data_IF_620140041685
#
_entry.id   IF_620140041685
#
_cell.length_a   1.000
_cell.length_b   1.000
_cell.length_c   1.000
_cell.angle_alpha   90.00
_cell.angle_beta   90.00
_cell.angle_gamma   90.00
#
_symmetry.space_group_name_H-M   'P 1'
#
loop_
_entity.id
_entity.type
_entity.pdbx_description
1 polymer ?
#
# COMPACT_ATOMS: atom_id res chain seq x y z
N UNK A 1 36.19 19.38 -38.88
CA UNK A 1 36.50 17.99 -39.14
C UNK A 1 34.95 17.86 -40.19
N UNK A 2 34.92 17.09 -41.13
CA UNK A 2 33.45 16.71 -42.16
C UNK A 2 32.92 16.59 -41.46
N UNK A 3 31.58 16.65 -41.96
CA UNK A 3 29.91 15.91 -42.21
C UNK A 3 30.37 14.56 -42.20
N UNK A 4 30.85 13.50 -42.16
CA UNK A 4 31.26 12.48 -42.56
C UNK A 4 31.78 12.17 -41.14
N UNK A 5 32.94 12.61 -41.14
CA UNK A 5 33.32 12.62 -39.80
C UNK A 5 32.95 12.92 -38.93
N UNK A 6 32.18 14.05 -38.42
CA UNK A 6 31.16 14.14 -37.32
C UNK A 6 29.82 12.72 -37.03
N UNK A 7 29.51 12.22 -38.45
CA UNK A 7 28.19 11.54 -38.42
C UNK A 7 29.13 10.22 -37.87
N UNK A 8 30.11 9.84 -38.13
CA UNK A 8 30.91 8.27 -37.54
C UNK A 8 31.23 8.44 -36.52
N UNK A 9 31.54 10.16 -35.63
CA UNK A 9 31.71 10.04 -33.91
C UNK A 9 30.76 9.72 -33.27
N UNK A 10 29.37 10.84 -33.92
CA UNK A 10 28.57 11.05 -32.67
C UNK A 10 27.53 9.79 -33.10
N UNK A 11 27.67 9.07 -33.84
CA UNK A 11 26.48 8.21 -34.46
C UNK A 11 25.39 8.59 -35.24
N UNK A 12 25.63 9.99 -35.51
CA UNK A 12 24.52 10.61 -36.16
C UNK A 12 24.18 10.75 -37.64
N UNK A 13 23.46 10.55 -38.19
CA UNK A 13 23.13 10.20 -39.52
C UNK A 13 23.31 11.71 -40.34
N UNK A 14 24.63 11.53 -41.36
CA UNK A 14 24.55 12.56 -42.05
C UNK A 14 23.26 13.71 -42.71
N UNK A 15 22.39 12.90 -42.89
CA UNK A 15 21.22 13.53 -43.43
C UNK A 15 20.32 14.23 -42.05
N UNK A 16 20.29 14.05 -40.51
CA UNK A 16 20.06 14.36 -39.69
C UNK A 16 21.16 15.50 -39.30
N UNK A 17 22.15 15.15 -39.54
CA UNK A 17 23.46 16.62 -39.23
C UNK A 17 22.99 17.99 -40.56
N UNK A 18 22.58 17.56 -41.52
CA UNK A 18 22.18 18.58 -42.33
C UNK A 18 20.82 19.03 -41.86
N UNK A 19 19.61 18.48 -41.33
CA UNK A 19 18.66 18.73 -40.79
C UNK A 19 18.54 19.80 -39.74
N UNK A 20 19.66 19.29 -38.53
CA UNK A 20 19.87 19.91 -37.26
C UNK A 20 20.85 21.48 -38.09
N UNK A 21 21.42 21.41 -38.94
CA UNK A 21 22.04 22.77 -40.15
C UNK A 21 20.51 23.70 -40.51
N UNK A 22 19.48 23.10 -41.02
CA UNK A 22 18.37 23.38 -41.14
C UNK A 22 17.64 24.18 -40.52
N UNK A 23 17.36 23.35 -39.36
CA UNK A 23 16.88 23.93 -38.67
C UNK A 23 17.11 25.18 -37.60
N UNK A 24 18.35 25.48 -37.84
CA UNK A 24 19.48 26.19 -37.09
C UNK A 24 19.83 25.18 -35.37
N UNK A 25 19.91 24.20 -35.46
CA UNK A 25 20.14 23.74 -33.99
C UNK A 25 21.53 23.80 -33.84
N UNK A 26 22.65 23.06 -35.12
CA UNK A 26 23.76 22.86 -35.66
C UNK A 26 24.19 23.72 -36.27
N UNK A 27 25.03 24.72 -36.70
CA UNK A 27 25.36 25.36 -37.86
C UNK A 27 27.33 25.01 -37.70
N UNK A 28 27.40 24.30 -38.84
CA UNK A 28 28.93 24.40 -39.47
C UNK A 28 29.60 25.49 -38.98
N UNK A 29 30.70 25.69 -38.57
CA UNK A 29 31.78 26.93 -38.23
C UNK A 29 31.86 27.51 -39.28
N UNK A 30 32.61 26.09 -40.54
CA UNK A 30 32.76 26.67 -41.92
C UNK A 30 32.75 25.74 -43.27
N UNK A 31 32.80 26.32 -44.67
CA UNK A 31 33.20 25.24 -45.64
C UNK A 31 34.47 25.22 -45.91
N UNK A 32 34.93 24.44 -46.33
CA UNK A 32 35.95 23.98 -46.89
C UNK A 32 36.09 24.24 -48.02
N UNK A 33 37.21 25.08 -49.08
CA UNK A 33 37.39 25.74 -50.61
C UNK A 33 36.81 24.66 -51.32
N UNK A 34 36.14 23.14 -51.12
CA UNK A 34 35.31 22.33 -52.16
C UNK A 34 33.85 22.06 -51.50
N UNK A 35 33.47 23.36 -50.99
CA UNK A 35 32.07 23.69 -50.42
C UNK A 35 31.76 22.50 -49.27
N UNK A 36 32.50 22.01 -48.82
CA UNK A 36 32.22 20.99 -47.80
C UNK A 36 31.63 21.05 -46.60
N UNK A 37 30.97 21.10 -45.49
CA UNK A 37 30.66 21.55 -44.18
C UNK A 37 32.28 21.13 -43.28
N UNK A 38 32.45 22.22 -42.70
CA UNK A 38 33.41 21.97 -41.82
C UNK A 38 32.78 22.58 -40.41
N UNK A 39 33.08 21.12 -39.43
CA UNK A 39 32.82 21.10 -37.75
C UNK A 39 33.59 21.84 -37.19
N UNK A 40 33.67 22.66 -35.96
CA UNK A 40 34.66 22.56 -34.82
C UNK A 40 34.51 21.93 -33.98
N UNK A 41 35.45 21.92 -32.91
CA UNK A 41 35.03 21.06 -31.85
C UNK A 41 33.86 21.26 -31.16
N UNK A 42 33.70 23.18 -31.06
CA UNK A 42 32.35 23.55 -30.20
C UNK A 42 31.49 23.25 -30.76
N UNK A 43 31.53 22.77 -32.41
CA UNK A 43 29.93 22.34 -32.40
C UNK A 43 29.48 20.70 -32.37
N UNK A 44 30.70 20.13 -32.24
CA UNK A 44 30.80 18.71 -32.06
C UNK A 44 30.45 18.57 -30.34
N UNK A 45 31.09 20.00 -29.65
CA UNK A 45 29.87 19.62 -28.38
C UNK A 45 28.38 19.70 -28.32
N UNK A 46 28.34 21.25 -28.60
CA UNK A 46 26.75 21.06 -29.54
C UNK A 46 26.07 20.11 -29.52
N UNK A 47 26.49 19.59 -30.59
CA UNK A 47 25.87 18.28 -31.45
C UNK A 47 25.37 17.38 -30.04
N UNK A 48 26.34 17.22 -29.41
CA UNK A 48 26.30 16.17 -28.24
C UNK A 48 24.97 16.59 -27.00
N UNK A 49 25.13 18.04 -26.87
CA UNK A 49 24.19 18.66 -25.90
C UNK A 49 22.82 18.58 -26.48
N UNK A 50 22.54 18.41 -27.79
CA UNK A 50 21.53 18.21 -29.05
C UNK A 50 20.91 16.78 -28.76
N UNK A 51 22.01 15.67 -29.01
CA UNK A 51 21.43 14.54 -28.59
C UNK A 51 21.32 13.78 -27.27
N UNK A 52 21.86 14.46 -26.59
CA UNK A 52 21.16 14.25 -24.84
C UNK A 52 20.44 14.71 -24.59
N UNK A 53 19.59 15.62 -25.16
CA UNK A 53 18.14 16.09 -24.65
C UNK A 53 17.29 15.55 -25.52
N UNK A 54 17.67 15.27 -26.84
CA UNK A 54 16.80 14.16 -27.54
C UNK A 54 16.10 13.09 -26.90
N UNK A 55 17.55 12.29 -26.56
CA UNK A 55 18.04 10.80 -25.51
C UNK A 55 16.60 11.04 -24.45
N UNK A 56 16.32 11.96 -23.74
CA UNK A 56 15.77 12.62 -22.70
C UNK A 56 14.29 12.95 -23.04
N UNK A 57 13.97 12.95 -24.50
CA UNK A 57 12.55 12.40 -24.69
C UNK A 57 12.04 14.29 -25.54
N UNK A 58 12.73 15.41 -25.60
CA UNK A 58 12.81 16.89 -25.83
C UNK A 58 12.63 16.59 -27.70
N UNK A 59 11.45 16.92 -27.98
CA UNK A 59 11.42 18.26 -29.30
C UNK A 59 12.70 18.53 -29.69
N UNK A 60 12.64 18.72 -31.08
CA UNK A 60 13.37 19.64 -31.65
C UNK A 60 13.70 20.87 -31.31
N UNK A 61 12.27 21.31 -31.30
CA UNK A 61 12.08 22.87 -30.80
C UNK A 61 12.07 23.26 -29.54
N UNK A 62 12.08 22.14 -28.71
CA UNK A 62 12.07 22.16 -27.29
C UNK A 62 14.25 22.09 -26.95
N UNK A 63 14.32 21.76 -27.19
CA UNK A 63 16.11 21.66 -27.69
C UNK A 63 16.60 22.62 -28.56
N UNK A 64 16.00 23.21 -29.07
CA UNK A 64 16.29 24.89 -29.73
C UNK A 64 16.22 26.10 -28.55
N UNK A 65 15.14 25.46 -28.03
CA UNK A 65 14.58 27.25 -26.92
C UNK A 65 16.12 26.38 -25.52
N UNK A 66 15.97 25.37 -25.11
CA UNK A 66 16.93 25.24 -24.11
C UNK A 66 18.15 25.67 -24.20
N UNK A 67 18.82 24.98 -25.64
CA UNK A 67 20.49 25.88 -25.72
C UNK A 67 20.29 27.49 -26.21
N UNK A 68 19.03 28.21 -26.31
CA UNK A 68 18.83 29.66 -26.42
C UNK A 68 18.95 30.30 -25.16
N UNK A 69 18.23 29.69 -24.22
CA UNK A 69 18.24 30.16 -22.98
C UNK A 69 19.73 30.40 -21.91
N UNK A 70 20.64 31.36 -21.67
CA UNK A 70 21.52 31.22 -20.68
C UNK A 70 20.91 30.60 -19.53
N UNK A 71 19.89 30.97 -18.97
CA UNK A 71 19.66 30.44 -17.76
C UNK A 71 18.88 29.14 -17.52
N UNK A 72 19.59 28.25 -18.62
CA UNK A 72 18.52 27.25 -18.84
C UNK A 72 19.51 25.83 -17.62
N UNK A 73 18.17 25.63 -16.79
CA UNK A 73 18.98 24.89 -16.01
C UNK A 73 18.31 23.29 -16.33
N UNK A 74 19.97 22.33 -16.58
CA UNK A 74 19.35 20.95 -17.16
C UNK A 74 18.45 20.11 -15.54
N UNK A 75 19.10 20.48 -14.65
CA UNK A 75 18.89 20.12 -13.42
C UNK A 75 17.23 19.99 -13.14
N UNK A 76 16.80 21.28 -13.12
CA UNK A 76 15.07 21.53 -13.14
C UNK A 76 14.21 21.02 -14.43
N UNK A 77 14.94 21.45 -15.98
CA UNK A 77 14.37 20.56 -16.70
C UNK A 77 14.22 18.64 -16.83
N UNK A 78 15.01 18.00 -15.75
CA UNK A 78 14.76 16.68 -15.80
C UNK A 78 14.13 16.48 -14.93
N UNK A 79 14.27 17.35 -13.71
CA UNK A 79 12.89 16.94 -12.39
C UNK A 79 11.44 16.84 -13.07
N UNK A 80 11.45 18.02 -14.54
CA UNK A 80 9.97 18.34 -14.65
C UNK A 80 9.40 17.25 -15.53
N UNK A 81 10.63 16.73 -16.62
CA UNK A 81 10.07 15.57 -17.43
C UNK A 81 10.05 14.02 -16.42
N UNK A 82 11.14 14.04 -15.33
CA UNK A 82 10.43 12.56 -14.44
C UNK A 82 9.14 13.37 -14.13
N UNK A 83 8.66 14.28 -13.54
CA UNK A 83 7.22 14.68 -13.08
C UNK A 83 6.03 14.14 -14.06
N UNK A 84 6.49 14.88 -15.24
CA UNK A 84 5.30 14.29 -16.35
C UNK A 84 5.19 13.01 -16.63
N UNK A 85 6.36 12.62 -16.82
CA UNK A 85 6.17 10.92 -16.86
C UNK A 85 5.60 10.36 -16.03
N UNK A 86 5.77 10.57 -14.71
CA UNK A 86 5.21 10.31 -13.96
C UNK A 86 3.64 10.38 -13.48
N UNK A 87 3.42 11.33 -13.94
CA UNK A 87 1.64 11.79 -14.26
C UNK A 87 1.15 11.18 -15.27
N UNK A 88 2.20 10.46 -16.53
CA UNK A 88 1.12 10.09 -17.73
C UNK A 88 1.28 8.52 -17.51
N UNK A 89 2.08 8.35 -16.35
CA UNK A 89 2.03 6.72 -16.07
C UNK A 89 0.62 6.40 -15.07
N UNK A 90 0.58 7.70 -14.53
CA UNK A 90 -0.25 7.17 -13.62
C UNK A 90 -1.54 7.07 -13.98
N UNK A 91 -1.99 8.38 -15.03
CA UNK A 91 -2.74 8.18 -15.95
C UNK A 91 -3.01 7.16 -17.29
N UNK A 92 -2.05 6.40 -17.13
CA UNK A 92 -2.10 5.03 -18.03
C UNK A 92 -2.72 4.16 -17.01
N UNK A 93 -2.11 4.18 -15.95
CA UNK A 93 -2.52 3.17 -14.68
C UNK A 93 -3.98 3.08 -14.80
N UNK A 94 -4.71 4.38 -14.62
CA UNK A 94 -5.95 4.30 -14.35
C UNK A 94 -6.73 3.95 -15.74
N UNK A 95 -6.39 4.55 -16.58
CA UNK A 95 -6.80 3.71 -18.23
C UNK A 95 -6.75 2.21 -18.02
N UNK A 96 -5.84 1.72 -17.70
CA UNK A 96 -5.83 0.14 -17.51
C UNK A 96 -6.70 -0.22 -16.32
N UNK A 97 -6.88 0.28 -15.17
CA UNK A 97 -7.28 -0.54 -14.44
C UNK A 97 -9.24 -0.02 -14.76
N UNK A 98 -9.85 1.03 -15.35
CA UNK A 98 -11.01 0.94 -15.98
C UNK A 98 -11.13 0.06 -17.44
N UNK A 99 -10.09 -0.42 -18.20
CA UNK A 99 -10.41 -1.18 -18.90
C UNK A 99 -10.31 -2.82 -18.36
N UNK A 100 -9.73 -3.13 -17.52
CA UNK A 100 -9.58 -4.18 -16.81
C UNK A 100 -11.15 -4.33 -15.79
N UNK A 101 -11.47 -3.37 -15.66
CA UNK A 101 -12.63 -3.25 -14.69
C UNK A 101 -14.46 -3.79 -15.63
N UNK A 102 -13.61 -3.10 -17.10
CA UNK A 102 -15.05 -3.46 -17.45
C UNK A 102 -15.03 -4.91 -18.51
N UNK A 103 -13.59 -5.68 -18.44
CA UNK A 103 -12.65 -7.06 -19.05
C UNK A 103 -13.59 -8.03 -18.03
N UNK A 104 -13.33 -7.79 -16.58
CA UNK A 104 -13.23 -8.31 -15.51
C UNK A 104 -15.11 -8.66 -15.11
N UNK A 105 -15.77 -7.60 -15.41
CA UNK A 105 -17.29 -7.40 -15.32
C UNK A 105 -18.06 -8.59 -16.33
N UNK A 106 -17.07 -8.85 -17.30
CA UNK A 106 -17.61 -10.55 -18.50
C UNK A 106 -19.49 -9.67 -19.21
N UNK A 107 -19.09 -7.60 -19.47
CA UNK A 107 -20.08 -7.41 -19.96
C UNK A 107 -19.82 -7.70 -21.96
N UNK A 108 -21.16 -9.16 -21.73
CA UNK A 108 -20.91 -9.26 -23.16
C UNK A 108 -22.07 -8.57 -24.40
N UNK A 109 -22.46 -7.29 -23.39
CA UNK A 109 -23.29 -6.17 -24.54
C UNK A 109 -22.55 -4.83 -24.11
N UNK A 110 -22.85 -4.40 -25.10
CA UNK A 110 -23.13 -2.94 -25.31
C UNK A 110 -23.82 -1.87 -24.12
N UNK A 111 -24.95 -2.76 -23.83
CA UNK A 111 -25.41 -1.54 -22.54
C UNK A 111 -24.61 -2.57 -21.31
N UNK A 112 -24.36 -3.30 -21.16
CA UNK A 112 -23.66 -3.69 -19.56
C UNK A 112 -21.91 -2.86 -19.70
N UNK A 113 -21.37 -3.17 -21.04
CA UNK A 113 -20.19 -2.02 -20.58
C UNK A 113 -20.72 -0.67 -20.54
N UNK A 114 -21.87 0.14 -20.98
CA UNK A 114 -22.16 1.45 -20.71
C UNK A 114 -22.41 1.43 -19.59
N UNK A 115 -22.86 0.49 -18.31
CA UNK A 115 -23.61 0.63 -16.91
C UNK A 115 -22.21 0.20 -16.49
N UNK A 116 -21.05 -0.36 -16.62
CA UNK A 116 -20.23 -0.68 -15.80
C UNK A 116 -18.98 1.22 -16.01
N UNK A 117 -18.87 1.40 -16.99
CA UNK A 117 -18.38 2.42 -17.17
C UNK A 117 -19.11 3.55 -16.55
N UNK A 118 -20.22 3.61 -16.72
CA UNK A 118 -21.25 4.34 -15.53
C UNK A 118 -21.02 4.68 -14.28
N UNK A 119 -20.82 3.47 -13.67
CA UNK A 119 -20.21 3.37 -12.44
C UNK A 119 -18.82 3.85 -11.86
N UNK A 120 -18.24 3.39 -12.85
CA UNK A 120 -16.55 4.33 -12.50
C UNK A 120 -16.44 5.24 -12.44
N UNK A 121 -17.37 6.22 -13.66
CA UNK A 121 -17.81 7.77 -13.38
C UNK A 121 -18.30 8.18 -12.18
N UNK A 122 -19.46 7.40 -11.67
CA UNK A 122 -19.79 7.67 -10.44
C UNK A 122 -19.11 7.55 -9.19
N UNK A 123 -18.05 6.42 -9.02
CA UNK A 123 -17.28 6.54 -8.02
C UNK A 123 -16.32 7.61 -8.00
N UNK A 124 -15.68 8.49 -9.29
CA UNK A 124 -14.77 9.45 -9.39
C UNK A 124 -16.15 10.81 -9.20
N UNK A 125 -16.54 10.49 -8.67
CA UNK A 125 -17.34 12.17 -8.65
C UNK A 125 -17.00 12.38 -7.54
N UNK A 126 -17.17 14.24 -7.63
CA UNK A 126 -16.88 15.23 -6.60
C UNK A 126 -18.01 14.97 -5.50
N UNK A 127 -19.49 14.76 -5.91
CA UNK A 127 -20.56 14.63 -5.06
C UNK A 127 -20.29 13.21 -4.14
N UNK A 128 -20.22 13.05 -2.79
CA UNK A 128 -19.93 11.86 -2.25
C UNK A 128 -21.16 10.95 -1.85
N UNK A 129 -22.63 11.78 -1.79
CA UNK A 129 -23.41 11.08 -2.18
C UNK A 129 -23.79 10.09 -3.67
N UNK A 130 -23.36 10.47 -5.08
CA UNK A 130 -22.99 9.79 -5.71
C UNK A 130 -21.98 8.94 -5.92
N UNK A 131 -20.98 8.55 -5.36
CA UNK A 131 -20.18 7.74 -5.12
C UNK A 131 -20.16 6.84 -4.18
N UNK A 132 -21.06 6.93 -3.08
CA UNK A 132 -21.82 6.27 -2.13
C UNK A 132 -22.63 5.61 -3.08
N UNK A 133 -23.86 6.01 -4.02
CA UNK A 133 -24.36 5.20 -4.11
C UNK A 133 -24.15 4.46 -5.43
N UNK A 134 -23.04 4.81 -6.01
CA UNK A 134 -22.27 4.10 -6.95
C UNK A 134 -21.22 2.56 -6.17
N UNK A 135 -21.29 2.80 -4.77
CA UNK A 135 -20.52 1.66 -4.29
C UNK A 135 -21.74 0.58 -3.77
N UNK A 136 -22.74 1.26 -3.40
CA UNK A 136 -23.93 0.67 -3.04
C UNK A 136 -24.32 -0.24 -4.32
N UNK A 137 -24.18 0.62 -5.39
CA UNK A 137 -24.56 -0.19 -6.39
C UNK A 137 -23.87 -1.40 -7.01
N UNK A 138 -22.72 -1.69 -7.36
CA UNK A 138 -21.42 -2.88 -7.28
C UNK A 138 -22.24 -4.23 -6.46
N UNK A 139 -23.12 -4.16 -5.57
CA UNK A 139 -23.66 -5.39 -4.82
C UNK A 139 -24.55 -6.28 -6.09
N UNK A 140 -25.56 -5.21 -6.23
CA UNK A 140 -26.93 -5.93 -7.25
C UNK A 140 -26.79 -5.82 -9.19
N UNK A 141 -25.38 -4.67 -9.05
CA UNK A 141 -25.20 -4.67 -10.51
C UNK A 141 -23.50 -5.72 -10.85
N UNK A 142 -22.76 -5.11 -12.29
CA UNK A 142 -21.71 -5.45 -12.67
C UNK A 142 -20.70 -5.39 -11.27
N UNK A 143 -20.43 -6.66 -11.68
CA UNK A 143 -18.82 -6.77 -10.45
C UNK A 143 -18.00 -6.06 -10.95
N UNK A 144 -17.28 -5.42 -9.86
CA UNK A 144 -16.19 -4.43 -10.30
C UNK A 144 -15.19 -5.07 -9.66
N UNK A 145 -13.77 -5.12 -10.24
CA UNK A 145 -12.64 -5.76 -9.91
C UNK A 145 -12.48 -4.93 -8.27
N UNK A 146 -12.43 -5.96 -7.19
CA UNK A 146 -11.92 -6.18 -5.48
C UNK A 146 -10.44 -5.14 -5.84
N UNK A 147 -9.47 -4.90 -6.66
CA UNK A 147 -8.61 -3.91 -6.81
C UNK A 147 -8.88 -2.88 -7.25
N UNK A 148 -9.61 -2.52 -7.72
CA UNK A 148 -10.26 -0.97 -8.34
C UNK A 148 -10.89 -0.45 -7.01
N UNK A 149 -11.98 -1.28 -5.99
CA UNK A 149 -12.43 -1.12 -4.92
C UNK A 149 -11.71 -0.84 -3.82
N UNK A 150 -10.47 -1.55 -3.43
CA UNK A 150 -9.80 -1.32 -2.50
C UNK A 150 -8.74 -0.30 -2.81
N UNK A 151 -8.46 0.57 -4.03
CA UNK A 151 -7.71 1.37 -4.46
C UNK A 151 -8.59 2.77 -4.10
N UNK A 152 -10.18 2.66 -4.53
CA UNK A 152 -10.94 3.76 -4.28
C UNK A 152 -11.30 4.14 -2.68
N UNK A 153 -11.48 2.78 -1.77
CA UNK A 153 -11.64 2.61 -0.81
C UNK A 153 -10.44 3.52 0.10
N UNK A 154 -9.06 3.14 -0.39
CA UNK A 154 -8.00 3.47 0.45
C UNK A 154 -8.02 5.29 0.00
N UNK A 155 -8.44 6.07 -0.70
CA UNK A 155 -8.46 7.26 -1.55
C UNK A 155 -9.61 8.02 -0.88
N UNK A 156 -10.51 7.43 -0.29
CA UNK A 156 -12.04 8.26 0.15
C UNK A 156 -11.72 8.68 1.56
N UNK A 157 -12.17 10.07 1.79
CA UNK A 157 -11.98 11.01 2.37
C UNK A 157 -13.25 10.98 3.42
N UNK A 158 -14.74 10.85 3.04
CA UNK A 158 -16.19 10.94 3.47
C UNK A 158 -15.87 9.13 4.10
N UNK A 159 -16.33 9.42 5.38
CA UNK A 159 -16.27 8.08 6.24
C UNK A 159 -18.00 7.30 6.06
N UNK A 160 -18.85 7.69 5.13
CA UNK A 160 -19.87 7.07 4.82
C UNK A 160 -19.51 6.67 3.35
N UNK A 161 -18.93 7.24 2.34
CA UNK A 161 -18.58 6.11 1.28
C UNK A 161 -17.46 5.33 1.42
N UNK A 162 -16.46 5.42 2.25
CA UNK A 162 -15.31 4.71 2.91
C UNK A 162 -16.47 3.45 3.38
N UNK A 163 -17.69 3.76 4.06
CA UNK A 163 -17.87 2.42 4.26
C UNK A 163 -18.84 1.57 3.32
N UNK A 164 -18.75 2.49 2.56
CA UNK A 164 -19.98 1.77 1.43
C UNK A 164 -18.95 1.51 0.66
N UNK A 165 -17.84 1.97 -0.09
CA UNK A 165 -16.51 1.18 -0.37
C UNK A 165 -16.16 0.06 0.20
N UNK A 166 -16.01 -0.30 1.71
CA UNK A 166 -15.54 -1.29 2.17
C UNK A 166 -16.76 -2.32 2.20
N UNK A 167 -17.73 -2.08 2.65
CA UNK A 167 -18.76 -3.29 1.91
C UNK A 167 -19.03 -3.61 0.77
N UNK A 168 -18.68 -3.19 -0.32
CA UNK A 168 -18.19 -3.25 -2.00
C UNK A 168 -17.31 -3.99 -1.99
N UNK A 169 -16.19 -3.66 -1.22
CA UNK A 169 -15.10 -4.56 -1.66
C UNK A 169 -14.98 -6.02 -1.00
N UNK A 170 -15.49 -6.44 0.24
CA UNK A 170 -16.41 -7.00 0.84
C UNK A 170 -16.68 -8.02 0.05
N UNK A 171 -18.10 -7.43 -0.49
CA UNK A 171 -18.75 -8.22 -1.48
C UNK A 171 -18.35 -8.86 -2.69
N UNK A 172 -16.98 -8.13 -3.07
CA UNK A 172 -16.34 -8.55 -4.33
C UNK A 172 -15.33 -9.59 -4.36
N UNK A 173 -14.32 -9.80 -2.81
CA UNK A 173 -13.91 -10.53 -2.19
C UNK A 173 -14.09 -11.70 -1.85
N UNK A 174 -15.45 -11.99 -1.26
CA UNK A 174 -16.57 -13.18 -0.89
C UNK A 174 -16.87 -13.75 -2.27
N UNK A 175 -17.32 -13.03 -3.53
CA UNK A 175 -17.53 -13.87 -5.09
C UNK A 175 -16.36 -14.29 -5.42
N UNK A 176 -15.52 -13.71 -5.50
CA UNK A 176 -14.10 -14.19 -6.07
C UNK A 176 -14.03 -15.48 -5.50
N UNK A 177 -14.33 -16.07 -4.52
CA UNK A 177 -13.94 -17.48 -4.00
C UNK A 177 -12.32 -17.84 -4.18
N UNK A 178 -11.91 -16.88 -4.78
CA UNK A 178 -10.43 -17.43 -4.66
C UNK A 178 -9.63 -15.83 -4.21
N UNK A 179 -9.15 -15.68 -3.30
CA UNK A 179 -8.22 -14.15 -2.98
C UNK A 179 -7.64 -13.66 -3.74
N UNK A 180 -7.91 -12.24 -4.18
CA UNK A 180 -7.95 -11.62 -5.40
C UNK A 180 -6.63 -11.08 -4.82
N UNK A 181 -5.13 -11.55 -4.87
CA UNK A 181 -3.98 -10.83 -4.93
C UNK A 181 -4.03 -9.71 -5.42
N UNK A 182 -4.43 -9.01 -6.17
CA UNK A 182 -3.88 -7.79 -6.54
C UNK A 182 -4.92 -6.93 -5.84
N UNK A 183 -6.04 -7.19 -5.19
CA UNK A 183 -7.19 -6.48 -4.36
C UNK A 183 -5.88 -6.47 -2.94
N UNK A 184 -5.40 -7.62 -2.46
CA UNK A 184 -4.30 -7.64 -1.25
C UNK A 184 -3.13 -6.91 -1.77
N UNK A 185 -2.62 -7.03 -2.58
CA UNK A 185 -1.62 -5.98 -2.70
C UNK A 185 -2.03 -4.62 -3.09
N UNK A 186 -3.15 -4.17 -3.56
CA UNK A 186 -3.25 -2.93 -3.61
C UNK A 186 -3.50 -2.56 -1.91
N UNK A 187 -4.19 -3.20 -1.20
CA UNK A 187 -4.37 -2.66 0.01
C UNK A 187 -2.73 -2.60 0.99
N UNK A 188 -2.18 -3.65 1.25
CA UNK A 188 -0.59 -3.62 1.28
C UNK A 188 0.37 -2.49 1.15
N UNK A 189 0.15 -2.09 0.00
CA UNK A 189 0.56 -0.73 -1.06
C UNK A 189 0.01 0.26 0.00
N UNK A 190 -1.01 0.37 0.61
CA UNK A 190 -1.79 1.48 1.19
C UNK A 190 -1.30 1.66 2.79
N UNK A 191 -0.82 0.50 3.47
CA UNK A 191 0.07 0.50 4.48
C UNK A 191 1.29 1.49 4.45
N UNK A 192 2.22 1.47 3.33
CA UNK A 192 3.19 2.27 3.29
C UNK A 192 2.62 4.05 2.69
N UNK A 193 1.86 4.36 3.34
CA UNK A 193 1.18 5.66 2.68
C UNK A 193 1.77 6.50 4.47
N UNK A 194 1.88 7.61 4.40
CA UNK A 194 2.42 8.74 5.26
C UNK A 194 1.04 9.15 5.65
N UNK A 195 0.37 8.82 5.51
CA UNK A 195 -0.76 9.20 5.89
C UNK A 195 -1.61 8.51 7.13
N UNK A 196 -1.41 8.59 8.45
CA UNK A 196 -2.04 6.79 8.90
C UNK A 196 -3.37 6.96 8.94
N UNK A 197 -4.52 7.96 8.62
CA UNK A 197 -6.00 7.36 8.06
C UNK A 197 -5.81 6.37 6.99
N UNK A 198 -4.79 6.51 6.17
CA UNK A 198 -4.95 5.26 4.91
C UNK A 198 -4.53 4.03 5.62
N UNK A 199 -3.63 4.50 6.16
CA UNK A 199 -2.81 3.05 6.88
C UNK A 199 -3.74 2.69 7.65
N UNK A 200 -4.28 3.10 8.68
CA UNK A 200 -6.04 2.43 8.96
C UNK A 200 -6.77 1.80 8.54
N UNK A 201 -7.50 2.60 7.22
CA UNK A 201 -7.84 2.03 6.48
C UNK A 201 -7.73 0.64 5.88
N UNK A 202 -6.54 0.50 5.57
CA UNK A 202 -5.61 -0.49 4.90
C UNK A 202 -5.83 -1.66 5.89
N UNK A 203 -4.95 -1.19 6.86
CA UNK A 203 -5.12 -2.62 7.83
C UNK A 203 -6.53 -2.93 8.17
N UNK A 204 -7.65 -2.20 8.18
CA UNK A 204 -9.45 -2.69 8.70
C UNK A 204 -9.33 -3.64 7.56
N UNK A 205 -9.31 -3.25 6.08
CA UNK A 205 -9.68 -3.83 4.98
C UNK A 205 -8.52 -5.88 4.67
N UNK A 206 -7.73 -5.25 5.05
CA UNK A 206 -6.60 -6.50 4.88
C UNK A 206 -6.83 -7.60 6.08
N UNK A 207 -7.28 -6.88 7.49
CA UNK A 207 -8.46 -7.85 8.43
C UNK A 207 -9.44 -8.27 8.69
N UNK A 208 -9.90 -7.77 7.17
CA UNK A 208 -11.29 -8.65 6.74
C UNK A 208 -11.65 -9.47 5.36
N UNK A 209 -10.28 -9.59 4.94
CA UNK A 209 -9.74 -10.24 4.05
C UNK A 209 -8.75 -11.62 4.47
N UNK A 210 -8.33 -11.37 5.64
CA UNK A 210 -8.24 -12.89 6.29
C UNK A 210 -8.76 -14.13 6.50
N UNK A 211 -8.33 -15.22 6.41
CA UNK A 211 -7.30 -15.48 6.65
C UNK A 211 -6.25 -15.56 5.04
N UNK A 212 -6.80 -14.88 3.64
CA UNK A 212 -5.81 -15.03 3.04
C UNK A 212 -4.30 -14.87 3.04
N UNK A 213 -3.68 -15.73 2.63
CA UNK A 213 -1.91 -15.62 2.66
C UNK A 213 -1.06 -14.48 2.57
N UNK A 214 -1.49 -13.68 1.22
CA UNK A 214 -1.17 -12.32 0.98
C UNK A 214 -1.56 -11.41 1.93
N UNK A 215 -2.56 -11.34 2.47
CA UNK A 215 -3.08 -10.37 3.13
C UNK A 215 -2.63 -10.89 4.69
N UNK A 216 -2.18 -11.91 5.29
CA UNK A 216 -1.49 -12.29 6.05
C UNK A 216 0.05 -11.84 6.44
N UNK A 217 0.74 -11.65 5.47
CA UNK A 217 1.49 -11.46 5.01
C UNK A 217 2.08 -9.74 5.56
N UNK A 218 0.86 -8.87 4.80
CA UNK A 218 0.97 -7.29 4.82
C UNK A 218 1.07 -7.20 6.59
N UNK A 219 -0.20 -8.06 7.15
CA UNK A 219 -0.65 -7.58 8.42
C UNK A 219 0.45 -7.68 9.48
N UNK A 220 1.27 -9.00 9.24
CA UNK A 220 2.71 -9.08 9.84
C UNK A 220 3.68 -8.53 9.73
N UNK A 221 3.94 -7.75 8.38
CA UNK A 221 4.78 -6.32 8.30
C UNK A 221 4.37 -5.26 9.11
N UNK A 222 2.47 -5.01 9.15
CA UNK A 222 2.35 -4.04 10.04
C UNK A 222 1.69 -4.08 11.38
N UNK A 223 2.83 -5.15 11.69
CA UNK A 223 3.15 -5.04 13.23
C UNK A 223 4.14 -4.40 13.84
N UNK A 224 4.89 -3.70 12.66
CA UNK A 224 6.33 -2.95 13.13
C UNK A 224 5.61 -1.21 12.87
N UNK A 225 4.23 -0.69 12.21
CA UNK A 225 3.84 0.58 12.29
C UNK A 225 4.06 1.15 13.09
N UNK A 226 4.13 3.10 13.48
CA UNK A 226 4.12 3.57 14.10
C UNK A 226 3.19 3.82 14.78
N UNK A 227 1.83 3.72 14.34
CA UNK A 227 0.45 4.00 14.61
C UNK A 227 0.10 3.00 15.61
N UNK A 228 -0.14 2.85 16.73
CA UNK A 228 -0.57 2.01 17.85
C UNK A 228 -1.96 1.17 17.32
N UNK A 229 -3.08 1.58 16.26
CA UNK A 229 -4.30 1.64 16.59
C UNK A 229 -3.81 0.49 14.60
N UNK A 230 -2.85 0.62 14.56
CA UNK A 230 -2.53 -0.02 13.07
C UNK A 230 -2.14 -1.54 13.12
N UNK A 231 -0.66 -1.53 14.29
CA UNK A 231 -0.56 -2.44 15.21
C UNK A 231 -1.47 -3.39 16.02
N UNK A 232 -2.01 -2.97 16.87
CA UNK A 232 -3.11 -3.55 17.54
C UNK A 232 -4.28 -4.40 16.36
N UNK A 233 -5.14 -4.13 15.47
CA UNK A 233 -5.65 -4.82 14.56
C UNK A 233 -4.86 -5.52 13.60
N UNK A 234 -3.64 -4.89 13.12
CA UNK A 234 -3.04 -6.03 12.45
C UNK A 234 -2.77 -7.59 13.46
N UNK A 235 -2.27 -6.82 14.69
CA UNK A 235 -2.01 -8.58 15.73
C UNK A 235 -3.70 -9.35 15.88
N UNK A 236 -4.57 -8.68 15.86
CA UNK A 236 -5.66 -9.03 16.31
C UNK A 236 -5.55 -9.85 14.76
N UNK A 237 -5.82 -9.38 13.65
CA UNK A 237 -5.97 -10.18 12.55
C UNK A 237 -5.43 -11.70 12.08
N UNK A 238 -3.80 -11.14 12.14
CA UNK A 238 -2.89 -11.97 11.75
C UNK A 238 -2.84 -12.76 12.81
N UNK A 239 -2.43 -12.73 14.26
CA UNK A 239 -3.11 -13.98 15.32
C UNK A 239 -4.56 -14.79 15.34
N UNK A 240 -5.44 -14.43 14.83
CA UNK A 240 -6.64 -14.98 13.85
C UNK A 240 -6.59 -15.70 13.05
N UNK A 241 -6.00 -15.63 12.22
CA UNK A 241 -4.86 -16.27 11.16
C UNK A 241 -3.84 -17.71 11.58
N UNK A 242 -3.84 -17.39 12.71
CA UNK A 242 -2.77 -18.65 13.53
C UNK A 242 -1.31 -17.69 13.36
N UNK A 243 -1.05 -16.63 13.57
CA UNK A 243 0.47 -16.01 13.01
C UNK A 243 0.58 -15.69 14.84
N UNK A 244 1.54 -16.61 15.05
CA UNK A 244 2.66 -16.39 16.52
C UNK A 244 3.18 -15.32 16.66
N UNK A 245 3.79 -14.54 15.65
CA UNK A 245 4.44 -13.36 15.36
C UNK A 245 3.38 -12.12 16.10
N UNK A 246 2.28 -12.36 16.03
CA UNK A 246 1.01 -11.75 16.53
C UNK A 246 1.52 -11.29 18.41
N UNK A 247 1.58 -12.23 18.86
CA UNK A 247 1.66 -12.24 20.07
C UNK A 247 2.05 -11.39 21.26
N UNK A 248 3.50 -10.71 20.72
CA UNK A 248 3.89 -9.57 21.68
C UNK A 248 2.99 -8.56 21.86
N UNK A 249 2.69 -7.83 20.56
CA UNK A 249 1.06 -7.08 20.53
C UNK A 249 0.22 -7.36 21.06
N UNK A 250 -0.43 -8.59 20.83
CA UNK A 250 -0.96 -9.00 21.36
C UNK A 250 -1.24 -8.90 23.35
N UNK A 251 -0.09 -9.78 24.44
CA UNK A 251 0.34 -9.21 24.94
C UNK A 251 0.39 -7.91 25.50
N UNK A 252 1.04 -7.14 24.92
CA UNK A 252 0.72 -6.26 25.16
C UNK A 252 -0.21 -4.98 25.64
N UNK A 253 -1.46 -5.36 24.35
CA UNK A 253 -2.81 -5.30 24.29
C UNK A 253 -3.39 -5.13 25.86
N UNK A 254 -3.58 -6.88 26.02
CA UNK A 254 -4.41 -7.28 27.39
C UNK A 254 -3.31 -6.35 28.41
N UNK A 255 -1.96 -6.38 28.65
CA UNK A 255 -1.31 -6.02 29.62
C UNK A 255 -1.82 -4.15 29.81
N UNK A 256 -1.91 -3.29 28.70
CA UNK A 256 -2.17 -1.63 28.51
C UNK A 256 -3.98 -1.77 28.81
N UNK A 257 -4.87 -2.67 28.52
CA UNK A 257 -6.11 -2.70 28.58
C UNK A 257 -6.71 -1.90 27.55
N UNK A 258 -6.31 -2.22 26.20
CA UNK A 258 -6.55 -1.80 24.53
C UNK A 258 -7.20 -3.12 24.24
N UNK A 259 -8.61 -3.15 24.01
CA UNK A 259 -9.31 -4.37 23.73
C UNK A 259 -8.62 -5.83 24.09
N UNK A 260 -8.33 -5.62 25.33
CA UNK A 260 -7.71 -6.32 26.23
C UNK A 260 -8.45 -7.87 25.96
N UNK A 261 -9.82 -7.50 26.13
CA UNK A 261 -10.92 -9.29 25.77
C UNK A 261 -10.66 -9.88 24.77
N UNK A 262 -10.67 -9.22 23.29
CA UNK A 262 -10.47 -9.51 22.31
C UNK A 262 -8.76 -10.08 22.16
N UNK A 263 -8.23 -9.55 22.25
CA UNK A 263 -6.37 -10.07 22.55
C UNK A 263 -6.12 -11.53 23.73
N UNK A 264 -6.98 -11.21 24.49
CA UNK A 264 -6.97 -12.24 25.16
C UNK A 264 -7.40 -13.99 24.25
N UNK A 265 -9.05 -13.47 23.57
CA UNK A 265 -9.53 -14.34 22.74
C UNK A 265 -8.64 -15.04 22.14
N UNK A 266 -7.68 -14.52 21.13
CA UNK A 266 -6.57 -14.32 20.17
C UNK A 266 -5.78 -15.66 20.99
N UNK A 267 -5.21 -15.22 21.86
CA UNK A 267 -4.21 -15.55 22.30
C UNK A 267 -4.71 -16.69 22.80
N UNK A 268 -5.70 -17.25 23.54
CA UNK A 268 -6.35 -18.38 23.43
C UNK A 268 -6.69 -19.57 22.45
N UNK A 269 -7.06 -19.10 21.52
CA UNK A 269 -7.04 -19.44 20.02
C UNK A 269 -5.98 -20.00 19.55
N UNK A 270 -4.42 -19.00 19.59
CA UNK A 270 -3.09 -19.47 19.01
C UNK A 270 -2.67 -20.81 20.30
N UNK A 271 -2.97 -20.80 21.63
CA UNK A 271 -2.94 -21.36 22.24
C UNK A 271 -3.77 -22.87 22.22
N UNK A 272 -4.96 -22.62 21.54
CA UNK A 272 -5.44 -23.94 21.51
C UNK A 272 -4.71 -24.90 20.16
N UNK A 273 -4.46 -23.57 18.60
CA UNK A 273 -4.43 -24.06 17.15
C UNK A 273 -2.92 -24.63 17.39
N UNK A 274 -2.18 -24.06 18.37
CA UNK A 274 -0.94 -24.63 18.30
C UNK A 274 0.54 -24.73 19.75
N UNK A 275 -0.01 -25.80 20.39
CA UNK A 275 0.90 -26.48 21.82
C UNK A 275 1.96 -25.67 22.49
N UNK A 276 2.98 -25.48 21.22
CA UNK A 276 4.09 -25.31 21.11
C UNK A 276 4.53 -23.56 21.67
N UNK A 277 3.12 -22.24 21.01
CA UNK A 277 2.97 -21.41 21.62
C UNK A 277 2.58 -21.43 23.21
N UNK A 278 1.36 -22.23 23.02
CA UNK A 278 1.10 -22.00 24.97
C UNK A 278 1.65 -22.20 25.54
N UNK A 279 2.80 -22.62 25.81
CA UNK A 279 4.37 -22.12 26.91
C UNK A 279 4.59 -20.65 27.09
N UNK A 280 4.82 -20.31 25.13
CA UNK A 280 5.32 -19.30 24.92
C UNK A 280 4.52 -17.83 25.63
N UNK A 281 3.00 -18.00 25.33
CA UNK A 281 2.05 -17.07 25.30
C UNK A 281 2.04 -16.75 27.10
N UNK A 282 2.17 -18.26 27.54
CA UNK A 282 1.81 -17.93 29.40
C UNK A 282 3.24 -17.45 30.00
N UNK A 283 3.93 -17.50 29.28
CA UNK A 283 5.62 -16.71 29.81
C UNK A 283 5.70 -15.49 29.54
N UNK A 284 4.56 -15.43 28.29
CA UNK A 284 5.00 -13.87 28.06
C UNK A 284 3.79 -13.03 28.82
N UNK A 285 2.66 -13.80 29.29
CA UNK A 285 1.24 -12.99 29.88
C UNK A 285 2.16 -12.73 31.44
N UNK A 286 2.89 -13.39 31.87
CA UNK A 286 3.00 -14.12 33.06
C UNK A 286 4.37 -12.70 33.45
N UNK A 287 5.15 -12.51 32.72
CA UNK A 287 6.82 -12.15 33.09
C UNK A 287 6.27 -10.70 33.27
N UNK A 288 7.33 -10.72 34.33
CA UNK A 288 7.82 -9.24 35.17
C UNK A 288 6.19 -8.70 35.85
N UNK A 289 5.66 -9.52 36.34
CA UNK A 289 4.19 -9.50 37.14
C UNK A 289 4.57 -8.35 38.18
N UNK A 290 5.66 -8.96 38.78
CA UNK A 290 5.58 -7.94 40.41
C UNK A 290 6.09 -6.59 40.09
N UNK A 291 6.52 -5.81 39.03
CA UNK A 291 6.88 -4.85 39.36
C UNK A 291 5.51 -3.66 38.49
N UNK A 292 4.30 -4.84 38.02
CA UNK A 292 3.23 -4.15 37.23
C UNK A 292 2.18 -3.48 38.34
N UNK A 293 1.87 -2.32 37.91
CA UNK A 293 0.22 -2.18 38.43
C UNK A 293 -0.77 -3.18 38.97
N UNK A 294 -1.60 -2.77 40.35
CA UNK A 294 -2.67 -4.16 40.25
C UNK A 294 -3.66 -3.92 39.02
N UNK A 295 -3.84 -3.18 37.92
CA UNK A 295 -4.77 -3.01 37.45
C UNK A 295 -4.41 -3.75 36.06
N UNK A 296 -2.59 -3.92 35.65
CA UNK A 296 -2.20 -4.49 34.81
C UNK A 296 -2.13 -6.00 35.20
N UNK A 297 -1.99 -6.69 36.31
CA UNK A 297 -2.44 -7.59 36.97
C UNK A 297 -3.57 -8.52 36.98
N UNK A 298 -4.69 -8.04 37.24
CA UNK A 298 -6.48 -8.22 37.06
C UNK A 298 -6.40 -8.23 35.62
N UNK A 299 -5.91 -7.80 34.35
CA UNK A 299 -6.48 -7.80 33.06
C UNK A 299 -5.91 -9.01 32.73
N UNK A 300 -4.51 -9.20 33.49
CA UNK A 300 -3.57 -10.64 33.31
C UNK A 300 -4.25 -11.73 33.92
N UNK A 301 -4.97 -11.30 35.02
CA UNK A 301 -5.38 -12.81 35.55
C UNK A 301 -6.80 -13.20 34.47
N UNK A 302 -7.39 -12.10 33.92
CA UNK A 302 -8.70 -12.39 33.21
C UNK A 302 -8.42 -12.93 32.23
N UNK A 303 -7.29 -12.41 31.43
CA UNK A 303 -6.77 -13.18 30.30
C UNK A 303 -6.27 -14.70 30.39
N UNK A 304 -5.79 -15.49 31.37
CA UNK A 304 -5.14 -16.75 31.83
C UNK A 304 -6.50 -17.26 31.95
N UNK A 305 -7.80 -17.24 32.17
CA UNK A 305 -8.70 -17.91 32.44
C UNK A 305 -9.07 -18.24 30.91
N UNK A 306 -9.11 -17.61 29.95
CA UNK A 306 -9.59 -17.78 28.78
C UNK A 306 -8.39 -19.05 28.13
N UNK A 307 -7.02 -19.33 28.64
CA UNK A 307 -5.73 -19.95 28.09
C UNK A 307 -6.09 -21.45 28.51
N UNK A 308 -6.01 -22.30 27.54
CA UNK A 308 -5.90 -23.68 28.04
C UNK A 308 -5.48 -24.72 29.02
N UNK A 309 -5.47 -25.35 29.17
CA UNK A 309 -4.42 -25.92 30.29
C UNK A 309 -4.15 -25.67 31.97
N UNK A 310 -3.45 -26.58 32.37
CA UNK A 310 -2.84 -26.16 33.63
C UNK A 310 -1.86 -25.47 34.46
N UNK A 311 -1.25 -25.00 33.46
CA UNK A 311 -0.30 -23.84 33.32
C UNK A 311 -1.26 -22.36 33.93
N UNK A 312 -2.09 -21.83 32.96
CA UNK A 312 -2.50 -20.93 33.62
C UNK A 312 -2.90 -21.16 34.71
N UNK A 313 -4.07 -22.44 35.33
CA UNK A 313 -4.48 -22.12 36.41
C UNK A 313 -3.38 -22.19 37.32
N UNK A 314 -2.68 -22.76 37.19
CA UNK A 314 -1.25 -22.64 38.13
C UNK A 314 -1.09 -20.96 38.56
N UNK A 315 -0.54 -20.19 37.43
CA UNK A 315 -0.23 -18.78 37.64
C UNK A 315 -1.66 -18.10 38.04
N UNK A 316 -3.23 -18.22 37.97
CA UNK A 316 -3.89 -18.06 38.87
C UNK A 316 -4.32 -18.12 40.35
N UNK A 317 -3.31 -19.08 40.49
CA UNK A 317 -3.15 -19.82 41.80
C UNK A 317 -2.41 -18.60 42.42
N UNK A 318 -1.39 -18.39 42.04
CA UNK A 318 -0.42 -17.71 42.51
C UNK A 318 -0.64 -16.19 42.49
N UNK A 319 -1.47 -15.68 41.61
CA UNK A 319 -1.83 -14.18 41.67
C UNK A 319 -2.86 -14.38 42.65
N UNK A 320 -4.09 -15.14 42.89
CA UNK A 320 -4.56 -15.54 44.50
C UNK A 320 -3.57 -15.44 45.63
N UNK A 321 -2.54 -15.64 45.59
CA UNK A 321 -1.87 -14.88 46.87
C UNK A 321 -1.13 -13.44 46.57
N UNK A 322 -1.44 -13.08 45.96
CA UNK A 322 -1.04 -11.56 45.41
C UNK A 322 -0.87 -10.40 46.26
N UNK A 323 -0.51 -9.98 46.83
CA UNK A 323 -0.52 -8.85 48.17
C UNK A 323 -1.59 -8.01 47.78
N UNK A 324 -1.83 -7.25 46.83
CA UNK A 324 -2.70 -6.53 46.35
C UNK A 324 -4.53 -7.07 46.54
N UNK A 325 -4.98 -6.65 47.68
CA UNK A 325 -6.38 -7.66 47.70
C UNK A 325 -7.16 -7.59 46.74
N UNK A 326 -7.52 -6.70 45.57
CA UNK A 326 -8.08 -6.57 44.55
C UNK A 326 -7.84 -7.96 43.42
N UNK A 327 -6.32 -7.92 43.43
CA UNK A 327 -5.89 -9.06 42.26
C UNK A 327 -6.25 -10.26 43.08
N UNK A 328 -5.77 -10.45 44.37
CA UNK A 328 -6.09 -11.41 44.56
C UNK A 328 -7.36 -12.47 44.84
N UNK A 329 -8.36 -11.52 44.82
CA UNK A 329 -10.00 -11.81 44.76
C UNK A 329 -10.44 -11.81 43.57
N UNK A 330 -10.27 -11.47 42.36
CA UNK A 330 -10.16 -11.53 40.91
C UNK A 330 -9.62 -13.02 40.96
N UNK A 331 -8.40 -13.39 41.09
CA UNK A 331 -7.82 -14.64 40.81
C UNK A 331 -7.71 -15.97 41.54
N UNK A 332 -8.01 -15.32 42.75
CA UNK A 332 -9.59 -16.19 43.16
C UNK A 332 -10.37 -16.98 43.14
N UNK A 333 -11.50 -15.86 42.32
CA UNK A 333 -12.83 -16.29 42.27
C UNK A 333 -12.67 -17.20 40.39
N UNK A 334 -11.29 -16.48 40.14
CA UNK A 334 -11.25 -17.76 38.56
C UNK A 334 -10.28 -18.92 38.90
N UNK A 335 -9.72 -18.97 39.85
CA UNK A 335 -8.61 -20.29 40.14
C UNK A 335 -9.23 -21.27 40.82
N UNK A 336 -10.97 -21.50 41.29
CA UNK A 336 -11.43 -22.03 41.70
C UNK A 336 -12.79 -22.64 40.76
N UNK A 337 -12.98 -22.16 39.82
CA UNK A 337 -14.02 -22.19 38.85
C UNK A 337 -13.42 -23.57 38.10
N UNK A 338 -14.57 -24.68 38.28
CA UNK A 338 -14.00 -25.96 38.11
C UNK A 338 -15.14 -25.85 36.17
N UNK A 339 -14.09 -25.86 35.10
CA UNK A 339 -14.45 -25.93 34.23
C UNK A 339 -14.64 -27.42 33.45
#
# INVERSE_FOLDING_TARGET
>A
MLIGEVARRSGVSVRMLRHYDAVGLLRPTGRTVGGYREYSPDDVRRLFHVEGLRTLGLSLAQVADALRDPGFDPSGLVADLVRATEQRLERERELLARLRAVDAAGAGTWTEVVDVVGLLRALGSPAAGRRQQAALATADGPALPAELLARSFLAESDPHVAGALRWALRSALDRAGDPDAAAAAALAAGLGSDDPAVRRRAVDALADAAPVPSATAALLDALADPDPRVRRRAAVAAGRAGAVAAVPELVAMVRAGDDDVEAAEVLAELSRTDPASAGRILGALTGDLDGTDPATRIRVAQALVELPGPGPREALRRLAADPDRAVALVAGAFADRRV
#
